data_IF_149393303961
#
_entry.id   IF_149393303961
#
_cell.length_a   1.000
_cell.length_b   1.000
_cell.length_c   1.000
_cell.angle_alpha   90.00
_cell.angle_beta   90.00
_cell.angle_gamma   90.00
#
_symmetry.space_group_name_H-M   'P 1'
#
loop_
_entity.id
_entity.type
_entity.pdbx_description
1 polymer ?
#
# COMPACT_ATOMS: atom_id res chain seq x y z
N UNK A 1 3.89 36.96 10.32
CA UNK A 1 2.89 37.76 10.25
C UNK A 1 1.93 36.86 10.18
N UNK A 2 1.06 36.66 11.18
CA UNK A 2 -0.42 35.80 10.65
C UNK A 2 -1.49 36.11 10.02
N UNK A 3 -2.09 35.05 9.84
CA UNK A 3 -3.50 35.22 8.90
C UNK A 3 -4.58 36.57 10.08
N UNK A 4 -5.31 37.15 9.65
CA UNK A 4 -6.76 37.97 10.49
C UNK A 4 -7.30 36.98 11.01
N UNK A 5 -8.09 37.42 11.66
CA UNK A 5 -9.27 36.58 12.69
C UNK A 5 -10.29 36.44 11.25
N UNK A 6 -10.65 37.44 10.70
CA UNK A 6 -12.16 37.14 9.88
C UNK A 6 -11.46 36.84 8.66
N UNK A 7 -10.15 36.62 8.08
CA UNK A 7 -9.55 35.69 6.92
C UNK A 7 -9.84 34.14 7.46
N UNK A 8 -9.01 34.17 8.65
CA UNK A 8 -9.30 32.94 9.03
C UNK A 8 -10.46 32.06 9.69
N UNK A 9 -11.53 32.78 10.05
CA UNK A 9 -13.10 32.27 9.46
C UNK A 9 -13.47 31.71 7.62
N UNK A 10 -12.58 33.00 7.29
CA UNK A 10 -13.17 32.65 5.84
C UNK A 10 -12.63 31.15 5.24
N UNK A 11 -11.14 31.38 5.31
CA UNK A 11 -10.79 29.56 5.06
C UNK A 11 -11.63 28.58 5.77
N UNK A 12 -11.78 28.97 6.86
CA UNK A 12 -12.98 27.83 7.83
C UNK A 12 -13.39 27.47 7.22
N UNK A 13 -14.78 28.76 6.61
CA UNK A 13 -15.80 28.67 6.59
C UNK A 13 -15.69 27.73 4.71
N UNK A 14 -14.66 28.19 3.59
CA UNK A 14 -14.87 27.46 2.43
C UNK A 14 -14.24 26.47 2.46
N UNK A 15 -13.33 25.88 3.71
CA UNK A 15 -12.76 24.28 3.66
C UNK A 15 -14.46 23.61 4.27
N UNK A 16 -15.09 23.75 5.01
CA UNK A 16 -16.47 23.44 5.43
C UNK A 16 -17.59 23.05 4.30
N UNK A 17 -17.27 23.96 3.42
CA UNK A 17 -18.10 24.14 2.32
C UNK A 17 -17.91 23.21 0.93
N UNK A 18 -16.50 22.59 0.87
CA UNK A 18 -15.79 21.70 0.09
C UNK A 18 -15.14 20.44 0.69
N UNK A 19 -15.96 20.05 1.35
CA UNK A 19 -15.48 18.05 1.98
C UNK A 19 -14.18 18.53 3.42
N UNK A 20 -13.93 19.87 3.65
CA UNK A 20 -12.67 19.97 4.51
C UNK A 20 -11.69 20.36 3.57
N UNK A 21 -11.46 20.71 2.50
CA UNK A 21 -10.53 20.91 1.77
C UNK A 21 -10.27 22.21 0.82
N UNK A 22 -9.18 23.23 1.03
CA UNK A 22 -9.02 24.00 0.60
C UNK A 22 -7.66 24.02 -0.31
N UNK A 23 -8.21 24.34 -1.73
CA UNK A 23 -7.52 24.05 -2.93
C UNK A 23 -6.84 25.54 -3.47
N UNK A 24 -5.80 25.32 -4.53
CA UNK A 24 -5.43 26.85 -5.02
C UNK A 24 -6.44 27.41 -6.05
N UNK A 25 -7.59 26.65 -6.14
CA UNK A 25 -8.83 27.39 -7.21
C UNK A 25 -9.91 27.69 -6.35
N UNK A 26 -10.34 27.10 -5.28
CA UNK A 26 -10.83 27.67 -4.17
C UNK A 26 -10.72 29.16 -3.62
N UNK A 27 -9.18 29.20 -3.55
CA UNK A 27 -8.44 29.94 -2.95
C UNK A 27 -8.23 31.76 -4.05
N UNK A 28 -8.07 31.08 -5.44
CA UNK A 28 -7.85 32.25 -6.57
C UNK A 28 -9.68 32.58 -6.59
N UNK A 29 -10.34 31.79 -6.54
CA UNK A 29 -12.46 32.41 -6.78
C UNK A 29 -12.51 33.28 -5.70
N UNK A 30 -11.84 33.26 -5.02
CA UNK A 30 -12.45 34.08 -3.55
C UNK A 30 -11.20 34.88 -2.87
N UNK A 31 -10.17 35.34 -3.91
CA UNK A 31 -9.26 35.86 -3.63
C UNK A 31 -9.63 37.02 -3.15
N UNK A 32 -10.38 38.38 -4.00
CA UNK A 32 -10.84 38.92 -3.17
C UNK A 32 -11.80 39.34 -1.77
N UNK A 33 -11.96 38.12 -1.32
CA UNK A 33 -12.53 38.40 0.22
C UNK A 33 -10.98 38.18 1.58
N UNK A 34 -10.21 38.31 0.64
CA UNK A 34 -9.02 38.79 1.86
C UNK A 34 -8.05 39.80 1.71
N UNK A 35 -9.23 40.80 2.06
CA UNK A 35 -9.10 42.05 1.67
C UNK A 35 -7.60 42.23 3.05
N UNK A 36 -7.27 42.35 3.60
CA UNK A 36 -6.56 42.17 4.72
C UNK A 36 -5.16 41.99 4.16
N UNK A 37 -5.18 40.88 3.59
CA UNK A 37 -4.31 39.99 2.99
C UNK A 37 -3.41 40.46 1.79
N UNK A 38 -4.42 41.31 1.12
CA UNK A 38 -4.02 42.21 -0.50
C UNK A 38 -3.37 43.86 0.21
N UNK A 39 -4.26 44.30 0.89
CA UNK A 39 -3.36 45.59 1.53
C UNK A 39 -2.36 45.36 2.28
N UNK A 40 -1.75 44.56 2.79
CA UNK A 40 -0.73 44.48 3.39
C UNK A 40 0.67 43.83 2.27
N UNK A 41 -0.45 43.44 1.20
CA UNK A 41 0.69 42.94 0.27
C UNK A 41 1.24 42.10 0.66
N UNK A 42 0.32 40.79 1.44
CA UNK A 42 0.86 39.31 0.94
C UNK A 42 0.18 38.17 0.14
N UNK A 43 -0.85 39.10 -0.46
CA UNK A 43 -1.60 38.06 -1.50
C UNK A 43 -1.60 38.78 -2.89
N UNK A 44 -1.60 38.80 -4.21
CA UNK A 44 -1.99 39.31 -4.98
C UNK A 44 -2.76 38.77 -6.29
N UNK A 45 -2.57 37.37 -6.33
CA UNK A 45 -2.86 36.01 -6.74
C UNK A 45 -2.84 34.93 -6.46
N UNK A 46 -3.59 34.03 -7.49
CA UNK A 46 -3.54 32.21 -7.49
C UNK A 46 -1.95 32.09 -7.06
N UNK A 47 -1.44 32.72 -7.86
CA UNK A 47 0.13 32.08 -7.59
C UNK A 47 0.47 32.03 -6.20
N UNK A 48 0.49 33.31 -5.63
CA UNK A 48 0.79 33.64 -3.71
C UNK A 48 0.10 32.58 -3.11
N UNK A 49 -0.62 31.22 -3.63
CA UNK A 49 -1.29 30.14 -2.88
C UNK A 49 -0.38 29.12 -1.90
N UNK A 50 1.19 29.53 -2.54
CA UNK A 50 1.73 28.86 -1.26
C UNK A 50 2.30 29.35 -0.29
N UNK A 51 2.56 31.06 -0.89
CA UNK A 51 3.24 31.87 0.57
C UNK A 51 1.33 31.60 1.77
N UNK A 52 0.57 32.19 1.12
CA UNK A 52 -0.88 31.96 2.11
C UNK A 52 -0.92 31.14 2.85
N UNK A 53 -0.16 29.37 1.92
CA UNK A 53 -0.43 28.22 3.16
C UNK A 53 0.51 28.39 3.98
N UNK A 54 1.53 29.66 3.99
CA UNK A 54 2.80 29.41 4.93
C UNK A 54 1.76 30.37 6.62
N UNK A 55 0.77 31.12 5.66
CA UNK A 55 -0.05 31.79 6.92
C UNK A 55 -1.02 30.97 7.79
N UNK A 56 -1.28 29.90 6.88
CA UNK A 56 -2.69 29.17 7.80
C UNK A 56 -1.93 28.06 8.78
N UNK A 57 0.03 28.01 8.53
CA UNK A 57 0.40 27.21 9.97
C UNK A 57 0.39 27.94 11.00
N UNK A 58 0.49 28.69 11.20
CA UNK A 58 -0.05 29.21 12.82
C UNK A 58 -1.29 28.86 13.32
N UNK A 59 -2.07 28.74 12.96
CA UNK A 59 -3.82 28.11 13.11
C UNK A 59 -3.97 26.73 13.92
N UNK A 60 -2.87 25.91 13.60
CA UNK A 60 -2.76 24.83 13.64
C UNK A 60 -4.01 24.00 13.52
N UNK A 61 -4.90 24.30 12.53
CA UNK A 61 -6.47 23.68 12.43
C UNK A 61 -6.35 23.03 10.86
N UNK A 62 -5.10 22.91 10.39
CA UNK A 62 -5.01 22.84 9.12
C UNK A 62 -3.99 21.54 8.81
N UNK A 63 -4.06 20.43 7.73
CA UNK A 63 -2.79 19.52 7.48
C UNK A 63 -2.50 19.64 6.00
N UNK A 64 -1.51 19.53 5.91
CA UNK A 64 -0.68 20.12 4.27
C UNK A 64 -0.24 18.88 3.51
N UNK A 65 -1.07 18.93 2.57
CA UNK A 65 -1.20 17.34 1.50
C UNK A 65 -0.54 18.57 0.13
N UNK A 66 -0.06 16.86 -0.98
CA UNK A 66 0.33 17.27 -2.21
C UNK A 66 -0.24 16.41 -2.85
N UNK A 67 -1.26 16.92 -4.21
CA UNK A 67 -1.56 15.81 -5.01
C UNK A 67 -0.75 15.08 -5.80
N UNK A 68 -1.15 14.39 -6.79
CA UNK A 68 -0.35 13.13 -7.52
C UNK A 68 0.76 14.30 -8.82
N UNK A 69 0.17 15.43 -8.81
CA UNK A 69 0.42 16.77 -9.59
C UNK A 69 1.52 17.62 -9.22
N UNK A 70 1.72 17.02 -8.09
CA UNK A 70 2.28 17.85 -7.28
C UNK A 70 1.96 19.23 -6.41
N UNK A 71 0.55 19.63 -7.02
CA UNK A 71 -0.11 20.96 -6.55
C UNK A 71 -0.89 20.37 -4.76
N UNK A 72 -0.10 21.46 -3.85
CA UNK A 72 -0.29 21.72 -2.65
C UNK A 72 -1.84 21.56 -2.45
N UNK A 73 -2.62 21.43 -1.41
CA UNK A 73 -3.82 21.97 -0.50
C UNK A 73 -3.63 21.89 0.63
N UNK A 74 -4.30 22.17 1.47
CA UNK A 74 -4.84 21.89 2.48
C UNK A 74 -6.03 21.14 3.39
N UNK A 75 -6.22 20.15 4.22
CA UNK A 75 -7.33 19.89 4.59
C UNK A 75 -7.41 20.37 6.13
N UNK A 76 -8.33 20.37 6.32
CA UNK A 76 -8.96 20.90 7.81
C UNK A 76 -8.71 19.46 9.01
N UNK A 77 -8.07 19.45 10.03
CA UNK A 77 -8.63 18.13 10.89
C UNK A 77 -9.82 18.43 12.00
N UNK A 78 -9.16 16.79 11.69
CA UNK A 78 -10.81 16.51 12.58
C UNK A 78 -9.87 17.33 14.56
N UNK A 79 -11.16 17.02 15.63
CA UNK A 79 -10.88 17.95 16.80
C UNK A 79 -10.22 16.73 17.71
N UNK A 80 -9.52 15.57 17.11
CA UNK A 80 -8.83 14.54 18.18
C UNK A 80 -7.24 14.86 17.32
N UNK A 81 -6.86 14.88 16.71
CA UNK A 81 -5.65 15.27 15.60
C UNK A 81 -5.31 17.21 15.98
N UNK A 82 -6.64 18.02 16.07
CA UNK A 82 -6.21 19.70 16.85
C UNK A 82 -5.42 19.49 17.72
N UNK A 83 -6.49 18.29 19.02
CA UNK A 83 -6.05 18.34 20.65
C UNK A 83 -4.70 17.56 20.50
N UNK A 84 -3.95 16.79 20.11
CA UNK A 84 -2.71 16.09 19.78
C UNK A 84 -1.66 17.15 19.27
N UNK A 85 -2.00 18.42 18.22
CA UNK A 85 -1.43 19.05 17.49
C UNK A 85 -1.19 20.21 18.72
N UNK A 86 -2.10 20.74 19.32
CA UNK A 86 -2.34 21.70 20.10
C UNK A 86 -1.46 21.59 21.59
N UNK A 87 -0.97 20.35 21.97
CA UNK A 87 0.03 20.04 22.89
C UNK A 87 1.37 20.74 22.54
N UNK A 88 1.42 19.75 21.12
CA UNK A 88 2.92 20.44 20.87
C UNK A 88 3.96 22.22 20.90
N UNK A 89 5.01 21.66 21.29
CA UNK A 89 5.60 23.24 21.09
C UNK A 89 5.54 23.66 19.81
N UNK A 90 6.04 25.17 19.36
CA UNK A 90 6.23 25.65 18.04
C UNK A 90 7.04 24.93 16.81
N UNK A 91 8.67 24.35 17.81
CA UNK A 91 9.38 23.97 17.12
C UNK A 91 8.75 22.31 16.70
N UNK A 92 8.60 21.57 17.25
CA UNK A 92 7.86 19.90 17.69
C UNK A 92 7.18 19.96 16.12
N UNK A 93 5.65 21.18 16.73
CA UNK A 93 4.88 21.18 15.37
C UNK A 93 5.50 21.85 13.48
N UNK A 94 6.43 22.18 13.82
CA UNK A 94 6.88 22.47 12.70
C UNK A 94 7.40 21.56 11.99
N UNK A 95 8.16 20.81 12.95
CA UNK A 95 8.90 19.17 12.49
C UNK A 95 7.68 18.28 11.89
N UNK A 96 6.87 17.94 13.19
CA UNK A 96 5.29 17.51 12.54
C UNK A 96 4.78 17.56 11.32
N UNK A 97 4.54 19.35 11.00
CA UNK A 97 3.96 19.27 9.93
C UNK A 97 5.15 18.85 8.45
N UNK A 98 6.02 19.15 8.80
CA UNK A 98 7.14 17.95 7.57
C UNK A 98 6.97 16.73 7.23
N UNK A 99 6.90 16.43 8.71
CA UNK A 99 6.78 14.72 8.27
C UNK A 99 5.63 14.62 7.65
N UNK A 100 3.95 15.17 8.30
CA UNK A 100 3.07 14.62 7.54
C UNK A 100 2.55 15.19 6.31
N UNK A 101 3.24 16.17 6.03
CA UNK A 101 3.21 16.50 4.59
C UNK A 101 3.57 15.41 3.64
N UNK A 102 5.14 14.70 3.86
CA UNK A 102 5.52 14.20 3.40
C UNK A 102 5.18 12.46 3.18
N UNK A 103 4.22 12.48 3.62
CA UNK A 103 2.85 11.48 3.80
C UNK A 103 3.54 9.55 3.86
N UNK A 104 3.68 8.76 2.89
CA UNK A 104 3.66 7.32 3.15
C UNK A 104 5.54 7.37 2.51
N UNK A 105 6.15 8.34 1.74
CA UNK A 105 7.06 8.17 1.25
C UNK A 105 8.64 8.38 2.59
N UNK A 106 7.30 8.90 3.43
CA UNK A 106 8.61 9.73 4.58
C UNK A 106 9.46 10.76 4.31
N UNK A 107 10.31 11.34 5.32
CA UNK A 107 11.26 12.14 4.99
C UNK A 107 11.99 12.06 5.65
N UNK A 108 13.62 12.31 4.96
CA UNK A 108 14.47 12.30 5.70
C UNK A 108 15.20 13.33 6.74
N UNK A 109 15.77 12.88 7.49
CA UNK A 109 16.24 13.98 8.98
C UNK A 109 17.21 15.15 8.35
N UNK A 110 17.75 15.18 7.05
CA UNK A 110 18.41 16.31 6.61
C UNK A 110 17.55 17.20 5.73
N UNK A 111 16.52 16.64 5.32
CA UNK A 111 14.97 17.35 4.59
C UNK A 111 14.59 18.13 5.95
N UNK A 112 14.33 17.28 6.67
CA UNK A 112 13.51 17.98 7.66
C UNK A 112 14.22 18.96 8.53
N UNK A 113 15.74 18.82 8.78
CA UNK A 113 16.71 19.92 9.44
C UNK A 113 16.53 21.16 8.11
N UNK A 114 16.69 21.33 7.23
CA UNK A 114 16.53 22.33 5.67
C UNK A 114 14.82 22.60 5.79
N UNK A 115 14.18 22.43 5.67
CA UNK A 115 12.70 22.49 5.89
C UNK A 115 12.05 23.50 7.10
N UNK A 116 12.35 22.95 8.21
CA UNK A 116 12.80 23.89 9.63
C UNK A 116 13.49 24.52 9.96
N UNK A 117 14.86 24.93 9.07
CA UNK A 117 15.74 25.50 9.63
C UNK A 117 16.62 25.84 10.95
N UNK A 118 16.45 24.27 11.41
CA UNK A 118 16.96 24.40 12.80
C UNK A 118 18.32 23.46 13.00
N UNK A 119 19.08 23.38 13.94
CA UNK A 119 20.12 22.73 14.21
C UNK A 119 19.95 21.45 14.13
N UNK A 120 21.02 20.24 14.37
CA UNK A 120 20.63 18.96 14.42
C UNK A 120 20.83 18.73 16.23
N UNK A 121 20.77 19.22 16.94
CA UNK A 121 20.37 18.58 18.59
C UNK A 121 18.46 19.09 18.78
N UNK A 122 18.71 20.65 18.09
CA UNK A 122 17.20 20.78 18.33
C UNK A 122 15.99 19.67 17.19
N UNK A 123 16.55 18.99 16.33
CA UNK A 123 15.37 18.52 16.02
C UNK A 123 15.74 16.84 16.43
N UNK A 124 16.77 16.65 17.18
CA UNK A 124 16.89 15.07 17.94
C UNK A 124 15.87 15.14 18.77
N UNK A 125 15.70 16.10 19.94
CA UNK A 125 15.12 16.34 20.63
C UNK A 125 13.33 16.55 20.44
N UNK A 126 13.13 17.48 19.23
CA UNK A 126 11.97 17.13 18.79
C UNK A 126 11.49 15.87 18.53
N UNK A 127 11.86 15.18 17.87
CA UNK A 127 11.76 13.61 17.16
C UNK A 127 11.29 13.31 18.26
N UNK A 128 12.39 13.09 19.17
CA UNK A 128 12.57 12.13 20.49
C UNK A 128 11.06 12.85 20.96
N UNK A 129 10.45 14.01 21.14
CA UNK A 129 9.07 13.83 22.28
C UNK A 129 7.81 13.57 21.39
N UNK A 130 8.35 13.55 19.81
CA UNK A 130 7.26 12.84 18.77
C UNK A 130 7.24 11.39 19.11
N UNK A 131 8.18 10.63 18.96
CA UNK A 131 8.27 9.29 19.39
C UNK A 131 7.64 9.16 20.28
N UNK A 132 8.39 9.27 21.48
CA UNK A 132 8.22 8.49 22.62
C UNK A 132 7.31 9.07 23.51
N UNK A 133 6.97 10.45 23.67
CA UNK A 133 6.07 11.26 24.59
C UNK A 133 4.74 11.32 23.87
N UNK A 134 4.27 11.41 22.75
CA UNK A 134 3.17 11.79 21.81
C UNK A 134 2.76 10.53 21.08
N UNK A 135 3.79 9.99 19.91
CA UNK A 135 3.87 8.59 20.00
C UNK A 135 3.24 8.86 18.06
N UNK A 136 3.11 10.08 17.77
CA UNK A 136 2.32 10.21 16.38
C UNK A 136 3.13 10.28 14.82
N UNK A 137 4.46 9.51 15.50
CA UNK A 137 5.54 10.03 14.48
C UNK A 137 6.19 8.43 14.43
N UNK A 138 6.49 7.62 13.93
CA UNK A 138 7.66 6.53 13.80
C UNK A 138 8.68 6.75 12.71
N UNK A 139 9.64 6.17 13.30
CA UNK A 139 10.77 5.70 12.50
C UNK A 139 10.74 4.39 11.29
N UNK A 140 11.33 4.87 10.17
CA UNK A 140 11.22 3.86 9.04
C UNK A 140 12.68 3.55 8.38
N UNK A 141 12.88 2.82 7.92
CA UNK A 141 14.53 2.65 7.55
C UNK A 141 14.30 2.50 5.74
N UNK A 142 14.93 3.02 5.05
CA UNK A 142 14.39 2.66 3.18
C UNK A 142 15.51 1.50 3.16
N UNK A 143 14.79 0.43 2.62
CA UNK A 143 15.69 -1.16 2.01
C UNK A 143 16.46 -0.58 1.53
N UNK A 144 16.82 0.26 0.47
CA UNK A 144 17.81 0.21 -1.27
C UNK A 144 18.74 1.32 0.08
N UNK A 145 18.29 2.28 0.77
CA UNK A 145 19.36 2.89 1.41
C UNK A 145 19.51 3.25 3.03
N UNK A 146 19.79 1.90 3.79
CA UNK A 146 19.85 1.57 5.25
C UNK A 146 20.11 2.70 6.02
N UNK A 147 21.38 3.52 5.36
CA UNK A 147 22.05 4.30 6.36
C UNK A 147 21.09 5.78 6.55
N UNK A 148 20.04 5.85 5.44
CA UNK A 148 19.16 6.84 6.00
C UNK A 148 17.67 6.68 6.75
N UNK A 149 18.07 7.38 8.00
CA UNK A 149 16.50 7.61 8.74
C UNK A 149 15.13 8.58 8.25
N UNK A 150 14.63 7.49 7.85
CA UNK A 150 13.17 8.38 7.59
C UNK A 150 12.18 8.44 9.01
N UNK A 151 11.07 9.53 8.43
CA UNK A 151 10.13 9.52 9.67
C UNK A 151 8.37 9.59 9.12
N UNK A 152 7.68 8.76 9.43
CA UNK A 152 6.36 9.36 9.09
C UNK A 152 5.26 8.79 9.98
N UNK A 153 4.24 10.01 9.52
CA UNK A 153 3.23 9.63 10.64
C UNK A 153 2.77 7.73 11.24
N UNK A 154 1.96 7.56 12.48
CA UNK A 154 2.46 6.58 13.45
C UNK A 154 1.37 5.73 12.44
N UNK A 155 0.31 6.58 12.02
CA UNK A 155 -1.28 5.56 11.28
C UNK A 155 -0.61 5.24 10.26
N UNK A 156 0.19 5.94 9.11
CA UNK A 156 0.22 5.73 8.15
C UNK A 156 1.05 4.60 7.35
N UNK A 157 0.93 3.53 6.72
CA UNK A 157 1.37 2.56 5.76
C UNK A 157 2.77 3.33 5.15
N UNK A 158 3.91 2.94 5.27
CA UNK A 158 5.14 3.14 4.47
C UNK A 158 4.87 2.49 3.05
N UNK A 159 5.54 3.56 2.22
CA UNK A 159 5.23 2.97 0.41
C UNK A 159 5.82 1.72 0.08
N UNK A 160 5.54 0.88 -0.95
CA UNK A 160 6.12 0.15 -0.85
C UNK A 160 7.76 0.02 -1.16
N UNK A 161 8.08 1.16 -2.48
CA UNK A 161 9.47 1.16 -2.57
C UNK A 161 10.08 1.42 -1.05
N UNK A 162 10.00 1.98 -0.01
CA UNK A 162 10.53 1.62 0.82
C UNK A 162 10.95 0.46 1.61
N UNK A 163 9.63 -0.28 1.41
CA UNK A 163 9.54 -1.41 2.33
C UNK A 163 10.38 -2.93 1.58
N UNK A 164 10.53 -2.39 0.37
CA UNK A 164 11.07 -3.51 -0.44
C UNK A 164 10.00 -4.21 -0.94
N UNK A 165 8.80 -4.16 -0.40
CA UNK A 165 7.47 -4.96 -1.04
C UNK A 165 7.95 -6.17 0.12
N UNK A 166 7.58 -7.49 -0.56
CA UNK A 166 6.89 -8.99 -0.18
C UNK A 166 8.40 -9.52 0.35
N UNK A 167 9.49 -8.93 -0.19
CA UNK A 167 10.70 -9.60 0.22
C UNK A 167 11.52 -9.08 1.46
N UNK A 168 11.13 -7.99 1.77
CA UNK A 168 11.59 -7.16 3.19
C UNK A 168 10.69 -7.73 4.47
N UNK A 169 10.96 -7.88 5.41
CA UNK A 169 10.15 -7.81 6.36
C UNK A 169 10.86 -6.91 8.03
N UNK A 170 10.46 -6.18 8.09
CA UNK A 170 10.81 -4.40 8.83
C UNK A 170 11.85 -4.12 8.36
N UNK A 171 12.41 -3.99 7.50
CA UNK A 171 13.27 -3.70 6.56
C UNK A 171 14.65 -4.19 6.25
N UNK A 172 14.76 -5.58 6.54
CA UNK A 172 15.51 -6.47 6.76
C UNK A 172 15.35 -7.14 5.42
N UNK A 173 16.43 -7.81 4.51
CA UNK A 173 16.42 -9.01 3.43
C UNK A 173 15.39 -10.35 4.28
N UNK A 174 14.96 -10.74 3.70
CA UNK A 174 14.50 -12.17 4.11
C UNK A 174 15.55 -13.34 3.47
N UNK A 175 16.37 -13.70 4.30
CA UNK A 175 17.21 -14.36 3.51
C UNK A 175 16.81 -16.07 3.74
N UNK A 176 15.80 -16.06 5.04
CA UNK A 176 14.99 -17.60 4.68
C UNK A 176 14.35 -17.81 3.35
N UNK A 177 13.99 -17.04 2.47
CA UNK A 177 13.21 -17.33 1.54
C UNK A 177 14.46 -17.45 0.17
N UNK A 178 15.70 -17.22 0.38
CA UNK A 178 17.26 -17.52 -0.23
C UNK A 178 17.08 -19.22 -0.68
N UNK A 179 17.47 -19.81 1.05
CA UNK A 179 17.94 -21.01 1.50
C UNK A 179 16.98 -21.82 0.96
N UNK A 180 15.60 -22.20 0.54
CA UNK A 180 15.42 -22.73 0.05
C UNK A 180 15.63 -22.99 -1.70
N UNK A 181 15.77 -21.70 -2.09
CA UNK A 181 16.64 -21.95 -3.44
C UNK A 181 18.25 -22.15 -3.73
N UNK A 182 18.61 -22.19 -2.55
CA UNK A 182 19.96 -23.00 -2.69
C UNK A 182 20.15 -24.70 -2.63
N UNK A 183 18.88 -25.03 -1.71
CA UNK A 183 18.65 -26.65 -1.57
C UNK A 183 18.09 -26.72 -2.87
N UNK A 184 17.65 -26.20 -3.85
CA UNK A 184 16.89 -26.80 -5.07
C UNK A 184 17.70 -26.68 -6.09
N UNK A 185 19.25 -26.55 -5.99
CA UNK A 185 20.25 -26.26 -6.83
C UNK A 185 21.06 -26.92 -6.33
N UNK A 186 21.35 -27.86 -6.70
CA UNK A 186 22.62 -29.24 -6.52
C UNK A 186 23.38 -28.63 -7.84
N UNK A 187 24.15 -27.31 -7.71
CA UNK A 187 25.37 -27.21 -8.36
C UNK A 187 25.90 -25.61 -8.93
N UNK A 188 25.74 -24.97 -7.80
CA UNK A 188 26.42 -23.62 -8.02
C UNK A 188 26.99 -22.90 -6.21
N UNK A 189 28.02 -23.92 -6.27
CA UNK A 189 28.66 -23.39 -5.22
C UNK A 189 29.06 -21.48 -5.18
N UNK A 190 29.08 -20.29 -6.59
CA UNK A 190 29.21 -19.39 -6.78
C UNK A 190 28.33 -18.06 -6.62
N UNK A 191 27.12 -19.10 -6.31
CA UNK A 191 25.94 -17.90 -5.65
C UNK A 191 26.61 -17.21 -4.15
N UNK A 192 26.86 -17.76 -3.04
CA UNK A 192 27.31 -17.72 -2.05
C UNK A 192 28.60 -16.40 -1.75
N UNK A 193 29.37 -16.77 -2.44
CA UNK A 193 30.31 -15.86 -2.49
C UNK A 193 29.96 -14.60 -2.92
N UNK A 194 29.34 -14.48 -4.17
CA UNK A 194 28.80 -13.01 -4.39
C UNK A 194 28.11 -12.26 -3.95
N UNK A 195 27.41 -13.08 -3.02
CA UNK A 195 26.74 -12.03 -1.84
C UNK A 195 27.51 -10.79 -0.69
N UNK A 196 28.59 -10.88 -1.05
CA UNK A 196 29.69 -9.78 -0.42
C UNK A 196 30.32 -8.50 -0.83
N UNK A 197 29.56 -8.34 -2.15
CA UNK A 197 30.18 -7.11 -2.93
C UNK A 197 29.52 -6.21 -3.35
N UNK A 198 29.48 -5.10 -2.52
CA UNK A 198 28.33 -3.55 -2.89
C UNK A 198 28.99 -3.39 -4.18
N UNK A 199 28.28 -3.14 -5.09
CA UNK A 199 27.69 -2.44 -6.32
C UNK A 199 26.80 -2.51 -6.99
N UNK A 200 26.42 -1.13 -7.54
CA UNK A 200 24.43 -1.11 -8.05
C UNK A 200 24.78 -1.49 -8.77
N UNK A 201 24.97 -1.56 -9.90
CA UNK A 201 24.94 -2.64 -11.30
C UNK A 201 24.66 -4.04 -11.49
N UNK A 202 25.06 -4.80 -9.94
CA UNK A 202 24.92 -5.63 -9.86
C UNK A 202 23.40 -6.32 -9.07
N UNK A 203 23.37 -5.06 -8.33
CA UNK A 203 21.86 -4.93 -7.48
C UNK A 203 20.64 -5.40 -8.27
N UNK A 204 20.36 -5.15 -9.80
CA UNK A 204 19.19 -4.96 -10.60
C UNK A 204 19.46 -6.41 -11.63
N UNK A 205 20.60 -7.55 -11.56
CA UNK A 205 20.57 -8.27 -11.66
C UNK A 205 20.16 -9.52 -10.61
N UNK A 206 20.49 -9.17 -9.60
CA UNK A 206 20.20 -10.08 -8.55
C UNK A 206 19.29 -9.97 -8.37
N UNK A 207 17.97 -8.67 -8.53
CA UNK A 207 17.15 -8.55 -7.60
C UNK A 207 16.35 -9.28 -9.00
N UNK A 208 16.67 -9.41 -10.47
CA UNK A 208 15.90 -9.94 -11.48
C UNK A 208 16.00 -11.19 -11.26
N UNK A 209 17.43 -12.16 -10.78
CA UNK A 209 17.46 -13.62 -10.89
C UNK A 209 16.61 -14.16 -9.75
N UNK A 210 16.86 -13.16 -8.48
CA UNK A 210 15.99 -13.58 -7.15
C UNK A 210 14.35 -13.58 -7.11
N UNK A 211 13.92 -12.39 -7.97
CA UNK A 211 12.86 -12.17 -8.58
C UNK A 211 12.11 -13.44 -9.09
N UNK A 212 12.76 -14.07 -10.00
CA UNK A 212 12.53 -15.40 -10.58
C UNK A 212 12.15 -16.06 -9.95
N UNK A 213 13.25 -16.44 -8.84
CA UNK A 213 13.33 -17.36 -8.02
C UNK A 213 12.07 -17.68 -6.89
N UNK A 214 11.66 -16.41 -6.35
CA UNK A 214 10.29 -16.67 -5.76
C UNK A 214 9.27 -16.48 -6.34
N UNK A 215 9.36 -15.61 -7.52
CA UNK A 215 8.02 -16.00 -8.05
C UNK A 215 7.72 -17.56 -8.64
N UNK A 216 8.88 -18.42 -9.05
CA UNK A 216 8.22 -19.66 -9.31
C UNK A 216 8.33 -20.24 -8.22
N UNK A 217 8.80 -20.19 -6.36
CA UNK A 217 8.45 -20.54 -5.49
C UNK A 217 6.82 -20.29 -5.02
N UNK A 218 6.43 -18.82 -5.20
CA UNK A 218 4.89 -18.77 -4.68
C UNK A 218 4.17 -19.44 -5.89
N UNK A 219 4.69 -19.29 -7.19
CA UNK A 219 3.92 -20.06 -8.30
C UNK A 219 3.90 -21.54 -8.54
N UNK A 220 4.48 -22.29 -7.40
CA UNK A 220 4.88 -23.79 -6.93
C UNK A 220 3.30 -23.96 -5.00
N UNK A 221 3.74 -22.90 -4.89
CA UNK A 221 2.86 -23.17 -3.48
C UNK A 221 1.68 -23.11 -3.94
N UNK A 222 1.15 -22.13 -4.95
CA UNK A 222 -0.04 -21.70 -5.41
C UNK A 222 -0.69 -22.64 -6.32
N UNK A 223 0.07 -23.19 -7.24
CA UNK A 223 -0.39 -24.04 -7.70
C UNK A 223 -0.84 -25.94 -7.17
N UNK A 224 0.44 -25.99 -6.62
CA UNK A 224 0.37 -27.22 -5.40
C UNK A 224 -0.92 -26.52 -4.62
N UNK A 225 -1.40 -25.77 -4.08
CA UNK A 225 -2.57 -25.55 -3.83
C UNK A 225 -4.35 -25.62 -4.38
N UNK A 226 -3.64 -24.83 -5.49
CA UNK A 226 -4.82 -25.06 -6.40
C UNK A 226 -5.18 -26.60 -7.13
N UNK A 227 -4.47 -27.38 -7.10
CA UNK A 227 -4.51 -28.91 -7.08
C UNK A 227 -4.93 -29.77 -6.12
N UNK A 228 -5.13 -28.91 -4.99
CA UNK A 228 -5.75 -29.75 -4.24
C UNK A 228 -6.66 -28.71 -3.85
N UNK A 229 -7.68 -27.78 -4.15
CA UNK A 229 -8.36 -26.69 -3.67
C UNK A 229 -8.86 -26.49 -4.86
N UNK A 230 -9.62 -26.93 -5.74
CA UNK A 230 -10.21 -26.46 -7.40
C UNK A 230 -11.04 -25.96 -6.46
N UNK A 231 -11.18 -24.24 -8.26
CA UNK A 231 -12.56 -23.03 -7.83
C UNK A 231 -12.12 -22.28 -6.35
N UNK A 232 -10.95 -21.92 -6.06
CA UNK A 232 -10.89 -21.42 -4.81
C UNK A 232 -10.60 -19.85 -5.23
N UNK A 233 -11.32 -19.18 -4.47
CA UNK A 233 -11.05 -17.62 -4.53
C UNK A 233 -9.59 -17.24 -4.26
N UNK A 234 -9.69 -16.07 -4.74
CA UNK A 234 -8.21 -15.02 -4.32
C UNK A 234 -8.03 -14.59 -2.73
N UNK A 235 -9.02 -14.60 -2.24
CA UNK A 235 -8.82 -14.48 -0.88
C UNK A 235 -8.51 -15.46 0.06
N UNK A 236 -8.79 -16.90 -0.40
CA UNK A 236 -8.85 -18.06 0.20
C UNK A 236 -7.34 -18.47 -0.11
N UNK A 237 -7.01 -18.05 -1.55
CA UNK A 237 -5.46 -18.49 -1.89
C UNK A 237 -4.76 -17.30 -0.96
N UNK A 238 -5.08 -16.30 -1.09
CA UNK A 238 -3.93 -15.66 -0.11
C UNK A 238 -4.04 -15.59 1.42
N UNK A 239 -5.04 -16.11 2.09
CA UNK A 239 -5.06 -16.38 3.37
C UNK A 239 -4.08 -17.87 3.46
N UNK A 240 -4.43 -19.09 2.52
CA UNK A 240 -3.46 -19.91 2.70
C UNK A 240 -2.12 -19.81 2.54
N UNK A 241 -1.42 -18.52 1.82
CA UNK A 241 0.09 -18.27 1.81
C UNK A 241 0.78 -17.32 3.32
N UNK A 242 -0.37 -16.81 3.58
CA UNK A 242 -0.43 -15.90 4.78
C UNK A 242 -0.29 -17.06 6.10
N UNK A 243 -1.09 -18.16 5.66
CA UNK A 243 -0.63 -19.38 7.06
C UNK A 243 0.04 -20.40 6.83
N UNK A 244 0.89 -20.28 5.46
CA UNK A 244 2.08 -21.26 4.99
C UNK A 244 3.57 -20.83 5.62
N UNK A 245 3.40 -21.21 6.62
CA UNK A 245 5.49 -21.27 6.89
C UNK A 245 6.25 -21.11 6.12
N UNK A 246 5.70 -21.47 5.05
CA UNK A 246 7.02 -21.41 3.53
C UNK A 246 7.21 -20.37 3.38
N UNK A 247 6.86 -19.28 3.23
CA UNK A 247 6.35 -17.88 2.52
C UNK A 247 6.47 -17.08 3.89
N UNK A 248 8.26 -16.27 3.62
CA UNK A 248 8.32 -15.19 4.73
C UNK A 248 7.89 -13.84 4.08
N UNK A 249 6.99 -12.87 4.92
CA UNK A 249 7.04 -11.70 4.69
C UNK A 249 5.10 -11.43 4.48
N UNK A 250 5.45 -9.69 4.41
CA UNK A 250 3.75 -9.49 4.05
C UNK A 250 3.16 -10.36 2.81
N UNK A 251 2.08 -11.15 2.62
CA UNK A 251 1.54 -11.63 1.09
C UNK A 251 0.71 -10.47 0.79
N UNK A 252 1.10 -9.65 -0.09
CA UNK A 252 -0.75 -8.56 -0.70
C UNK A 252 -1.19 -9.52 -1.46
N UNK A 253 -2.84 -9.56 -1.70
CA UNK A 253 -4.09 -9.83 -2.54
C UNK A 253 -3.32 -9.48 -3.96
N UNK A 254 -2.55 -8.27 -3.99
CA UNK A 254 -2.32 -7.69 -5.46
C UNK A 254 -0.93 -8.53 -6.05
N UNK A 255 0.04 -9.03 -4.98
CA UNK A 255 0.99 -9.75 -5.50
C UNK A 255 0.29 -11.14 -6.41
N UNK A 256 -0.26 -11.69 -5.36
CA UNK A 256 -0.92 -13.30 -5.93
C UNK A 256 -2.06 -12.99 -6.70
N UNK A 257 -2.61 -11.94 -6.70
CA UNK A 257 -3.30 -11.72 -8.28
C UNK A 257 -2.32 -11.80 -9.34
N UNK A 258 -1.02 -10.94 -9.36
CA UNK A 258 -0.15 -10.89 -10.70
C UNK A 258 0.54 -12.05 -10.58
N UNK A 259 1.23 -12.86 -9.47
CA UNK A 259 0.77 -14.40 -9.83
C UNK A 259 0.18 -15.51 -10.69
N UNK A 260 -1.22 -15.24 -10.50
CA UNK A 260 -2.23 -15.80 -10.77
C UNK A 260 -2.12 -15.74 -12.30
N UNK A 261 -2.27 -14.29 -12.49
CA UNK A 261 -2.35 -13.82 -14.43
C UNK A 261 -1.31 -14.19 -14.78
N UNK A 262 0.17 -14.32 -14.21
CA UNK A 262 0.93 -15.14 -14.76
C UNK A 262 0.69 -16.59 -15.13
N UNK A 263 0.57 -17.25 -14.22
CA UNK A 263 -0.08 -18.84 -14.53
C UNK A 263 -1.30 -19.00 -15.41
N UNK A 264 -1.86 -17.99 -15.50
CA UNK A 264 -3.21 -17.85 -17.06
C UNK A 264 -2.54 -17.44 -17.67
N UNK A 265 -1.37 -16.79 -18.37
CA UNK A 265 -0.42 -16.93 -19.47
C UNK A 265 0.21 -18.33 -19.86
N UNK A 266 0.66 -18.49 -18.38
CA UNK A 266 1.55 -19.83 -18.97
C UNK A 266 0.44 -21.07 -19.03
N UNK A 267 -0.46 -20.63 -18.98
CA UNK A 267 -1.95 -21.71 -19.71
C UNK A 267 -1.84 -22.91 -18.40
N UNK A 268 -1.56 -22.64 -17.00
CA UNK A 268 -1.15 -23.42 -16.07
C UNK A 268 -2.73 -23.64 -15.44
N UNK A 269 -3.19 -22.21 -15.18
CA UNK A 269 -4.57 -21.85 -14.63
C UNK A 269 -5.53 -21.36 -15.40
N UNK A 270 -7.08 -21.70 -14.76
CA UNK A 270 -7.97 -21.27 -15.50
C UNK A 270 -8.70 -20.01 -14.45
N UNK A 271 -9.40 -18.99 -15.14
CA UNK A 271 -10.10 -18.10 -14.39
C UNK A 271 -11.78 -18.09 -14.84
N UNK A 272 -12.68 -18.56 -13.99
CA UNK A 272 -13.91 -18.58 -14.01
C UNK A 272 -14.79 -17.57 -13.26
N UNK A 273 -16.03 -16.98 -13.73
CA UNK A 273 -16.71 -16.25 -13.03
C UNK A 273 -17.95 -17.26 -12.26
N UNK A 274 -17.88 -17.28 -11.34
CA UNK A 274 -19.08 -17.40 -10.41
C UNK A 274 -20.18 -16.94 -10.52
N UNK A 275 -21.63 -17.14 -9.64
CA UNK A 275 -22.84 -16.97 -10.15
C UNK A 275 -22.64 -15.56 -8.93
N UNK A 276 -21.98 -15.21 -7.66
CA UNK A 276 -21.84 -13.86 -7.79
C UNK A 276 -21.07 -13.00 -8.18
N UNK A 277 -20.17 -13.12 -9.49
CA UNK A 277 -19.42 -12.48 -10.62
C UNK A 277 -17.87 -12.31 -9.55
N UNK A 278 -17.54 -13.06 -8.65
CA UNK A 278 -16.88 -13.21 -8.00
C UNK A 278 -15.59 -14.42 -8.90
N UNK A 279 -14.46 -14.14 -9.20
CA UNK A 279 -13.70 -15.02 -9.85
C UNK A 279 -12.44 -16.01 -8.87
N UNK A 280 -13.05 -17.50 -9.35
CA UNK A 280 -12.41 -18.38 -8.98
C UNK A 280 -11.27 -18.83 -10.14
N UNK A 281 -10.24 -19.54 -9.49
CA UNK A 281 -9.35 -20.15 -9.78
C UNK A 281 -9.10 -21.32 -9.87
N UNK A 282 -8.16 -22.19 -11.15
CA UNK A 282 -8.76 -23.55 -11.49
C UNK A 282 -7.15 -24.09 -12.05
N UNK A 283 -6.53 -24.74 -11.23
CA UNK A 283 -5.28 -25.39 -11.52
C UNK A 283 -5.50 -26.70 -13.14
N UNK A 284 -4.94 -26.31 -14.12
CA UNK A 284 -4.88 -27.29 -15.36
C UNK A 284 -3.32 -27.93 -15.39
N UNK A 285 -2.15 -27.41 -14.77
CA UNK A 285 -1.09 -27.43 -14.64
C UNK A 285 -0.19 -27.75 -15.97
N UNK A 286 -0.02 -29.00 -16.78
CA UNK A 286 0.42 -29.62 -17.81
C UNK A 286 -0.83 -30.32 -18.42
N UNK A 287 -1.84 -30.23 -18.23
CA UNK A 287 -3.17 -31.00 -18.88
C UNK A 287 -3.69 -29.55 -19.72
N UNK A 288 -4.26 -29.83 -21.04
CA UNK A 288 -4.71 -28.90 -22.22
C UNK A 288 -5.77 -28.30 -21.11
N UNK A 289 -5.81 -26.82 -21.80
CA UNK A 289 -6.61 -25.69 -21.18
C UNK A 289 -8.23 -26.42 -21.27
N UNK A 290 -7.98 -26.60 -22.61
CA UNK A 290 -9.26 -26.84 -23.34
C UNK A 290 -10.55 -27.79 -22.71
N UNK A 291 -9.21 -29.18 -22.04
CA UNK A 291 -9.97 -29.99 -21.16
C UNK A 291 -10.58 -29.13 -19.90
N UNK A 292 -9.84 -29.00 -19.00
CA UNK A 292 -10.38 -27.88 -17.91
C UNK A 292 -11.41 -26.93 -18.46
N UNK A 293 -11.31 -26.18 -19.50
CA UNK A 293 -12.85 -25.12 -20.18
C UNK A 293 -13.55 -25.83 -20.46
N UNK A 294 -13.54 -27.66 -20.99
CA UNK A 294 -14.77 -28.36 -21.18
C UNK A 294 -15.50 -28.55 -19.88
N UNK A 295 -14.28 -29.31 -18.77
CA UNK A 295 -14.60 -30.07 -17.26
C UNK A 295 -15.08 -29.39 -16.74
N UNK A 296 -14.95 -27.92 -16.75
CA UNK A 296 -15.45 -26.78 -16.12
C UNK A 296 -16.82 -26.12 -16.50
N UNK A 297 -17.01 -26.43 -17.66
CA UNK A 297 -18.56 -25.86 -18.54
C UNK A 297 -19.75 -27.31 -17.66
N UNK A 298 -19.20 -27.70 -16.56
CA UNK A 298 -19.89 -28.68 -15.79
C UNK A 298 -20.96 -27.89 -15.23
N UNK A 299 -22.28 -28.20 -14.68
CA UNK A 299 -23.24 -27.25 -14.41
C UNK A 299 -23.12 -26.88 -12.85
N UNK A 300 -22.09 -27.81 -12.27
CA UNK A 300 -21.67 -27.82 -10.75
C UNK A 300 -20.92 -26.95 -10.36
N UNK A 301 -20.20 -26.09 -11.17
CA UNK A 301 -19.47 -24.86 -10.98
C UNK A 301 -20.22 -23.58 -11.28
N UNK A 302 -21.41 -23.81 -11.46
CA UNK A 302 -22.17 -22.47 -11.68
C UNK A 302 -23.70 -22.74 -10.89
N UNK A 303 -23.74 -23.73 -9.91
CA UNK A 303 -24.84 -24.19 -9.55
C UNK A 303 -25.40 -23.35 -7.98
N UNK A 304 -26.15 -22.21 -8.62
CA UNK A 304 -26.24 -21.33 -7.03
C UNK A 304 -26.85 -22.58 -5.62
N UNK A 305 -26.97 -23.97 -5.57
CA UNK A 305 -27.50 -24.80 -4.66
C UNK A 305 -26.41 -25.62 -4.22
N UNK A 306 -24.63 -25.55 -5.22
CA UNK A 306 -23.98 -26.32 -4.87
C UNK A 306 -23.41 -26.41 -3.24
N UNK A 307 -23.60 -25.39 -2.74
CA UNK A 307 -23.25 -25.86 -1.08
C UNK A 307 -24.62 -27.02 -0.41
N UNK A 308 -25.66 -26.89 -1.09
CA UNK A 308 -26.70 -27.82 -0.55
C UNK A 308 -26.56 -29.05 -1.18
N UNK A 309 -26.04 -29.35 -2.10
CA UNK A 309 -25.99 -30.61 -2.96
C UNK A 309 -25.21 -31.57 -2.35
N UNK A 310 -25.94 -32.86 -1.36
CA UNK A 310 -25.17 -33.80 -0.51
C UNK A 310 -25.08 -35.59 -1.89
N UNK A 311 -24.05 -35.98 -1.37
CA UNK A 311 -24.31 -37.46 -2.24
C UNK A 311 -25.02 -38.75 -2.14
N UNK A 312 -25.66 -38.30 -0.96
CA UNK A 312 -26.40 -39.05 -0.37
C UNK A 312 -27.74 -39.48 -1.62
N UNK A 313 -28.31 -40.44 -1.67
CA UNK A 313 -29.52 -40.19 -2.66
C UNK A 313 -31.16 -39.83 -1.81
N UNK A 314 -30.75 -39.92 -0.25
CA UNK A 314 -32.13 -39.41 0.33
C UNK A 314 -32.15 -37.93 0.58
N UNK A 315 -30.98 -37.67 0.08
CA UNK A 315 -31.05 -35.95 0.14
C UNK A 315 -32.16 -35.42 -1.27
N UNK A 316 -32.56 -34.24 -0.83
CA UNK A 316 -33.37 -33.75 -1.94
C UNK A 316 -32.68 -33.12 -2.69
N UNK A 317 -31.46 -32.43 -2.65
CA UNK A 317 -30.69 -31.84 -3.30
C UNK A 317 -29.38 -32.78 -3.69
N UNK A 318 -29.30 -33.89 -4.72
CA UNK A 318 -28.17 -34.59 -4.75
C UNK A 318 -27.62 -34.93 -6.21
N UNK A 319 -26.64 -35.14 -6.18
CA UNK A 319 -26.12 -35.81 -7.96
C UNK A 319 -26.78 -36.31 -8.83
N UNK A 320 -27.43 -37.36 -8.05
CA UNK A 320 -28.36 -37.98 -8.86
C UNK A 320 -29.75 -38.04 -8.96
N UNK A 321 -30.03 -37.20 -8.47
CA UNK A 321 -31.03 -36.33 -8.90
C UNK A 321 -31.47 -35.13 -9.86
N UNK A 322 -29.81 -34.68 -9.95
CA UNK A 322 -29.35 -33.10 -10.50
C UNK A 322 -29.93 -32.86 -12.34
N UNK A 323 -30.88 -31.94 -12.15
CA UNK A 323 -31.69 -31.57 -13.70
C UNK A 323 -30.40 -30.89 -14.80
N UNK A 324 -29.64 -29.91 -13.93
CA UNK A 324 -28.69 -29.27 -14.21
C UNK A 324 -27.53 -30.14 -14.98
N UNK A 325 -27.27 -31.33 -14.07
CA UNK A 325 -26.21 -32.16 -14.55
C UNK A 325 -26.46 -33.36 -15.49
N UNK A 326 -27.80 -33.55 -15.50
CA UNK A 326 -28.57 -34.94 -16.42
C UNK A 326 -28.66 -34.21 -17.75
N UNK A 327 -29.81 -32.94 -17.80
CA UNK A 327 -29.33 -31.80 -18.90
C UNK A 327 -27.79 -31.73 -20.11
N UNK A 328 -26.61 -31.70 -18.97
CA UNK A 328 -25.75 -31.50 -19.11
C UNK A 328 -24.93 -32.75 -20.01
N UNK A 329 -25.19 -33.77 -19.76
CA UNK A 329 -24.79 -35.24 -20.00
C UNK A 329 -25.39 -35.68 -20.65
N UNK A 330 -26.18 -35.11 -21.29
CA UNK A 330 -27.31 -35.68 -22.87
C UNK A 330 -28.14 -36.86 -22.25
#
# INVERSE_FOLDING_TARGET
MALSREEAEIVYKLCLENDGIFTEEIFGRHIAKFRHSIQHGLVSNSLDFINFLKLLKGSRNYSFHQDAEGRKYVKLRDSVSRQQVSRLHDLEYAVFCAIETAGDRGIWTADIKKICEITGNQLTRSLKVLLEQHGLVKQVTNVHQKSRKLYMLFNVKPARELTGGSFYFNGEFNEMLVEVGSILSHGHSSAYNICKMDTPKMLTLYHNVYYFYLLQHIQEQVGAYLAKYQGSSLSQITNFLKTSDKISGEVLEEDVLSIIQILILEEKVYSAPTASGDSIYIWAGSANVNFASKAFGAPCFKCDVAMSCHLGKENELCPSKCTYLNQWLG
#
